data_IF_085690680764
#
_entry.id   IF_085690680764
#
_cell.length_a   1.000
_cell.length_b   1.000
_cell.length_c   1.000
_cell.angle_alpha   90.00
_cell.angle_beta   90.00
_cell.angle_gamma   90.00
#
_symmetry.space_group_name_H-M   'P 1'
#
loop_
_entity.id
_entity.type
_entity.pdbx_description
1 polymer ?
#
# COMPACT_ATOMS: atom_id res chain seq x y z
N UNK A 1 -22.26 -10.81 -20.43
CA UNK A 1 -22.36 -10.27 -19.15
C UNK A 1 -21.38 -10.01 -18.44
N UNK A 2 -20.64 -9.07 -18.43
CA UNK A 2 -19.30 -9.21 -17.75
C UNK A 2 -18.77 -8.31 -16.57
N UNK A 3 -18.49 -9.15 -15.87
CA UNK A 3 -18.31 -8.76 -14.23
C UNK A 3 -17.69 -7.38 -14.59
N UNK A 4 -19.06 -6.36 -14.15
CA UNK A 4 -18.69 -5.07 -14.31
C UNK A 4 -18.15 -4.80 -13.31
N UNK A 5 -17.38 -3.68 -12.90
CA UNK A 5 -17.16 -2.56 -12.38
C UNK A 5 -18.02 -2.52 -10.60
N UNK A 6 -19.20 -2.44 -10.76
CA UNK A 6 -20.55 -2.86 -9.99
C UNK A 6 -20.38 -4.00 -9.49
N UNK A 7 -20.57 -5.09 -9.65
CA UNK A 7 -20.20 -7.10 -9.38
C UNK A 7 -19.00 -6.87 -8.63
N UNK A 8 -17.90 -6.18 -8.93
CA UNK A 8 -16.92 -6.15 -8.03
C UNK A 8 -16.69 -5.35 -6.94
N UNK A 9 -17.91 -3.85 -6.89
CA UNK A 9 -17.81 -2.99 -5.62
C UNK A 9 -18.88 -3.73 -4.94
N UNK A 10 -20.10 -4.50 -5.06
CA UNK A 10 -20.67 -5.40 -4.58
C UNK A 10 -19.87 -6.62 -3.55
N UNK A 11 -19.16 -7.56 -3.97
CA UNK A 11 -18.36 -8.46 -3.47
C UNK A 11 -17.37 -7.83 -2.77
N UNK A 12 -16.60 -6.61 -3.25
CA UNK A 12 -16.08 -6.11 -1.79
C UNK A 12 -16.49 -5.63 -1.07
N UNK A 13 -17.67 -4.79 -0.83
CA UNK A 13 -18.86 -4.63 0.18
C UNK A 13 -19.06 -5.60 0.93
N UNK A 14 -19.28 -7.18 0.42
CA UNK A 14 -19.32 -8.21 1.35
C UNK A 14 -18.26 -9.18 2.06
N UNK A 15 -17.15 -8.46 1.07
CA UNK A 15 -15.79 -8.66 2.31
C UNK A 15 -15.68 -7.79 2.89
N UNK A 16 -15.74 -6.21 3.31
CA UNK A 16 -15.27 -5.48 4.29
C UNK A 16 -16.55 -5.34 4.94
N UNK A 17 -17.77 -6.24 4.50
CA UNK A 17 -18.51 -6.07 6.08
C UNK A 17 -17.52 -7.22 7.06
N UNK A 18 -17.12 -7.91 6.53
CA UNK A 18 -16.85 -9.71 7.31
C UNK A 18 -15.16 -8.90 7.73
N UNK A 19 -13.95 -8.79 7.23
CA UNK A 19 -12.98 -8.36 7.28
C UNK A 19 -13.21 -7.09 8.10
N UNK A 20 -14.74 -5.81 8.33
CA UNK A 20 -14.30 -4.50 9.12
C UNK A 20 -13.75 -3.58 8.23
N UNK A 21 -14.06 -2.35 8.73
CA UNK A 21 -13.37 -1.05 8.36
C UNK A 21 -11.80 -0.84 8.75
N UNK A 22 -12.04 -1.56 10.07
CA UNK A 22 -10.50 -1.16 10.80
C UNK A 22 -9.19 -2.50 10.25
N UNK A 23 -9.63 -3.70 9.73
CA UNK A 23 -8.52 -4.78 9.57
C UNK A 23 -7.91 -4.46 7.73
N UNK A 24 -9.12 -4.11 6.17
CA UNK A 24 -8.64 -3.98 5.14
C UNK A 24 -7.54 -2.74 5.45
N UNK A 25 -7.21 -1.19 6.03
CA UNK A 25 -6.32 -0.92 5.81
C UNK A 25 -5.40 -1.02 7.03
N UNK A 26 -5.33 -1.66 7.90
CA UNK A 26 -4.57 -2.17 8.54
C UNK A 26 -3.21 -3.32 7.90
N UNK A 27 -4.04 -4.18 7.38
CA UNK A 27 -3.32 -5.11 6.03
C UNK A 27 -2.55 -4.28 5.09
N UNK A 28 -3.39 -3.62 4.52
CA UNK A 28 -2.74 -2.75 3.28
C UNK A 28 -1.29 -1.78 3.75
N UNK A 29 -1.83 -0.96 5.02
CA UNK A 29 -0.76 -0.47 5.29
C UNK A 29 0.73 -0.89 5.97
N UNK A 30 0.34 -2.26 6.15
CA UNK A 30 1.55 -3.22 6.05
C UNK A 30 2.37 -4.16 4.84
N UNK A 31 1.24 -4.59 4.11
CA UNK A 31 1.50 -4.90 2.35
C UNK A 31 2.08 -3.54 2.00
N UNK A 32 1.68 -2.74 2.24
CA UNK A 32 2.07 -1.52 1.46
C UNK A 32 4.00 -0.93 1.90
N UNK A 33 4.05 -1.10 3.29
CA UNK A 33 4.84 -0.71 3.56
C UNK A 33 5.94 -1.82 3.45
N UNK A 34 5.68 -2.86 3.10
CA UNK A 34 6.70 -3.90 2.32
C UNK A 34 6.75 -3.31 1.10
N UNK A 35 6.16 -3.48 -0.24
CA UNK A 35 6.33 -3.09 -1.24
C UNK A 35 6.97 -2.29 -1.08
N UNK A 36 6.71 -1.16 -0.53
CA UNK A 36 7.80 0.47 -0.43
C UNK A 36 8.88 0.03 -0.27
N UNK A 37 9.67 -0.84 0.53
CA UNK A 37 11.08 -1.17 0.93
C UNK A 37 11.51 -2.56 0.24
N UNK A 38 10.78 -2.91 -0.57
CA UNK A 38 10.81 -3.52 -1.69
C UNK A 38 11.46 -2.78 -3.19
N UNK A 39 10.59 -2.17 -3.08
CA UNK A 39 10.56 -1.02 -4.38
C UNK A 39 11.92 0.00 -4.37
N UNK A 40 12.25 0.32 -3.23
CA UNK A 40 13.14 1.12 -2.96
C UNK A 40 14.15 0.47 -2.76
N UNK A 41 14.71 -1.01 -1.98
CA UNK A 41 16.07 -1.56 -2.31
C UNK A 41 16.25 -2.08 -4.18
N UNK A 42 15.12 -2.05 -4.76
CA UNK A 42 15.18 -2.74 -6.05
C UNK A 42 16.07 -1.33 -6.95
N UNK A 43 15.04 -0.24 -6.53
CA UNK A 43 16.12 0.88 -7.16
C UNK A 43 17.33 1.35 -6.66
N UNK A 44 17.52 1.10 -4.76
CA UNK A 44 19.06 1.37 -4.61
C UNK A 44 20.16 -0.02 -5.70
N UNK A 45 19.40 -1.20 -6.50
CA UNK A 45 20.17 -1.66 -6.85
C UNK A 45 20.64 -1.60 -8.16
N UNK A 46 19.25 -0.98 -8.43
CA UNK A 46 19.29 -0.31 -10.00
C UNK A 46 20.59 0.88 -10.29
N UNK A 47 20.62 1.79 -8.91
CA UNK A 47 21.23 2.84 -9.04
C UNK A 47 22.40 2.46 -8.14
N UNK A 48 23.58 1.98 -8.74
CA UNK A 48 25.00 2.42 -8.48
C UNK A 48 25.06 3.88 -8.90
N UNK A 49 24.63 4.55 -8.59
CA UNK A 49 25.40 6.14 -8.13
C UNK A 49 24.02 7.29 -7.56
N UNK A 50 24.49 7.99 -6.82
CA UNK A 50 23.35 9.01 -6.28
C UNK A 50 22.70 8.72 -4.95
N UNK A 51 23.21 9.54 -3.42
CA UNK A 51 21.82 8.99 -2.53
C UNK A 51 20.98 9.86 -2.46
N UNK A 52 19.75 9.72 -2.97
CA UNK A 52 18.13 10.73 -3.08
C UNK A 52 17.80 9.95 -1.36
N UNK A 53 18.54 10.64 -0.18
CA UNK A 53 17.71 11.16 0.96
C UNK A 53 16.91 12.07 0.34
N UNK A 54 15.34 12.08 0.68
CA UNK A 54 14.34 12.58 0.58
C UNK A 54 13.12 12.26 1.72
N UNK A 55 12.50 12.35 2.87
CA UNK A 55 12.02 13.57 3.16
C UNK A 55 11.28 13.04 4.43
N UNK A 56 12.41 13.07 5.76
CA UNK A 56 12.10 14.17 6.92
C UNK A 56 10.65 15.07 6.92
N UNK A 57 10.62 15.29 8.39
CA UNK A 57 9.62 16.00 9.26
C UNK A 57 8.02 15.10 8.97
N UNK A 58 7.24 15.50 10.82
CA UNK A 58 7.89 16.47 11.80
C UNK A 58 7.18 15.74 12.73
N UNK A 59 7.67 15.82 14.22
CA UNK A 59 7.22 16.30 15.75
C UNK A 59 8.27 16.90 16.47
N UNK A 60 8.31 17.80 16.74
CA UNK A 60 9.25 18.92 17.98
C UNK A 60 8.70 18.70 18.94
N UNK A 61 9.50 18.39 19.88
CA UNK A 61 9.35 18.43 21.48
C UNK A 61 8.12 17.42 22.28
#
# INVERSE_FOLDING_TARGET
>A
MSLGVTELVLILIIVFVIFGAGKLPNVMKDVGKSIKNLKDGIKESDSKDVPIKKTKKNNTK
#
